data_IF_655797504278
#
_entry.id   IF_655797504278
#
_cell.length_a   1.000
_cell.length_b   1.000
_cell.length_c   1.000
_cell.angle_alpha   90.00
_cell.angle_beta   90.00
_cell.angle_gamma   90.00
#
_symmetry.space_group_name_H-M   'P 1'
#
loop_
_entity.id
_entity.type
_entity.pdbx_description
1 polymer ?
#
# COMPACT_ATOMS: atom_id res chain seq x y z
N UNK A 1 -23.07 24.80 -35.45
CA UNK A 1 -22.10 24.01 -34.26
C UNK A 1 -22.44 22.76 -34.03
N UNK A 2 -20.85 22.16 -34.85
CA UNK A 2 -20.66 20.91 -34.52
C UNK A 2 -19.86 20.77 -33.06
N UNK A 3 -20.13 19.90 -32.14
CA UNK A 3 -19.63 20.03 -30.83
C UNK A 3 -19.24 18.54 -31.13
N UNK A 4 -17.56 18.66 -31.71
CA UNK A 4 -16.80 17.70 -31.86
C UNK A 4 -17.01 16.83 -30.17
N UNK A 5 -17.52 15.59 -30.22
CA UNK A 5 -16.85 14.64 -29.23
C UNK A 5 -15.41 14.45 -29.16
N UNK A 6 -14.67 14.79 -28.05
CA UNK A 6 -13.65 14.00 -27.98
C UNK A 6 -13.86 13.07 -27.08
N UNK A 7 -13.42 12.13 -27.99
CA UNK A 7 -12.96 10.47 -27.74
C UNK A 7 -11.86 10.83 -26.85
N UNK A 8 -12.05 10.55 -25.50
CA UNK A 8 -10.53 10.48 -25.06
C UNK A 8 -10.11 9.18 -25.92
N UNK A 9 -9.08 8.94 -26.40
CA UNK A 9 -8.26 7.56 -26.74
C UNK A 9 -8.19 6.90 -25.25
N UNK A 10 -8.88 5.87 -25.64
CA UNK A 10 -8.63 4.95 -24.70
C UNK A 10 -6.82 4.86 -24.64
N UNK A 11 -6.20 4.37 -23.51
CA UNK A 11 -4.93 4.36 -23.76
C UNK A 11 -5.02 2.90 -23.90
N UNK A 12 -4.47 2.39 -24.90
CA UNK A 12 -4.36 1.04 -25.31
C UNK A 12 -3.14 0.33 -24.14
N UNK A 13 -3.56 -0.31 -23.64
CA UNK A 13 -1.99 -1.07 -22.52
C UNK A 13 -1.80 -1.52 -23.92
N UNK A 14 -0.06 -2.24 -23.34
CA UNK A 14 0.77 -2.71 -24.35
C UNK A 14 0.52 -4.82 -24.37
N UNK A 15 0.00 -4.97 -23.15
CA UNK A 15 -0.31 -6.31 -23.59
C UNK A 15 -1.86 -7.05 -23.71
N UNK A 16 -1.85 -7.65 -24.79
CA UNK A 16 -3.16 -8.03 -25.27
C UNK A 16 -3.59 -9.02 -24.33
N UNK A 17 -4.69 -9.30 -23.89
CA UNK A 17 -5.33 -10.29 -23.71
C UNK A 17 -6.48 -11.14 -24.36
N UNK A 18 -6.85 -12.29 -24.15
CA UNK A 18 -7.73 -12.93 -24.96
C UNK A 18 -9.14 -12.67 -24.17
N UNK A 19 -9.75 -12.12 -23.14
CA UNK A 19 -10.57 -11.23 -22.34
C UNK A 19 -11.51 -10.23 -23.59
N UNK A 20 -12.16 -10.39 -23.33
CA UNK A 20 -13.23 -9.63 -24.41
C UNK A 20 -14.27 -8.52 -23.44
N UNK A 21 -14.82 -7.34 -23.83
CA UNK A 21 -16.09 -6.46 -22.91
C UNK A 21 -17.30 -6.95 -24.10
N UNK A 22 -18.68 -6.87 -23.01
CA UNK A 22 -19.36 -7.50 -23.62
C UNK A 22 -19.69 -6.76 -24.82
N UNK A 23 -19.23 -5.62 -25.62
CA UNK A 23 -19.31 -5.28 -27.13
C UNK A 23 -18.44 -5.95 -28.51
N UNK A 24 -17.18 -6.97 -27.34
CA UNK A 24 -16.48 -7.58 -28.34
C UNK A 24 -15.04 -6.97 -28.55
N UNK A 25 -14.75 -5.66 -27.75
CA UNK A 25 -13.35 -5.27 -27.53
C UNK A 25 -12.68 -5.89 -26.91
N UNK A 26 -11.00 -5.95 -27.12
CA UNK A 26 -10.03 -6.99 -26.31
C UNK A 26 -9.88 -6.17 -24.92
N UNK A 27 -9.83 -6.51 -23.82
CA UNK A 27 -8.91 -5.82 -22.72
C UNK A 27 -7.42 -5.97 -22.95
N UNK A 28 -6.76 -4.73 -22.49
CA UNK A 28 -5.48 -4.94 -22.77
C UNK A 28 -5.04 -4.11 -21.34
N UNK A 29 -3.94 -4.55 -20.79
CA UNK A 29 -3.02 -4.06 -19.95
C UNK A 29 -1.70 -3.12 -19.88
N UNK A 30 -1.91 -1.77 -19.38
CA UNK A 30 -0.32 -1.06 -19.55
C UNK A 30 -0.29 -1.29 -18.07
N UNK A 31 1.26 -1.55 -17.32
CA UNK A 31 1.86 -1.47 -16.52
C UNK A 31 2.39 -0.22 -16.03
N UNK A 32 1.98 0.41 -14.78
CA UNK A 32 2.61 1.72 -14.10
C UNK A 32 3.01 1.11 -13.06
N UNK A 33 4.53 1.53 -13.02
CA UNK A 33 5.74 1.10 -11.88
C UNK A 33 5.27 2.49 -10.93
N UNK A 34 4.65 2.28 -9.52
CA UNK A 34 3.95 3.18 -8.74
C UNK A 34 5.20 3.11 -7.96
N UNK A 35 6.06 2.01 -7.21
CA UNK A 35 6.97 2.67 -6.16
C UNK A 35 7.80 0.86 -6.58
N UNK A 36 9.51 1.16 -6.68
CA UNK A 36 10.33 0.14 -6.36
C UNK A 36 11.66 0.99 -5.66
N UNK A 37 12.62 -0.38 -5.36
CA UNK A 37 14.11 0.33 -4.30
C UNK A 37 14.78 1.25 -5.86
N UNK A 38 14.48 1.06 -7.06
CA UNK A 38 15.43 1.65 -7.70
C UNK A 38 14.66 3.66 -7.89
N UNK A 39 13.76 3.52 -7.93
CA UNK A 39 12.26 4.92 -7.75
C UNK A 39 12.77 5.59 -6.48
N UNK A 40 12.56 4.58 -5.37
CA UNK A 40 12.32 5.26 -3.70
C UNK A 40 13.76 5.62 -3.06
N UNK A 41 14.98 4.81 -3.70
CA UNK A 41 15.82 4.44 -3.12
C UNK A 41 16.11 3.45 -1.76
N UNK A 42 14.67 3.10 -0.93
CA UNK A 42 14.44 2.12 -0.36
C UNK A 42 14.40 0.76 -0.79
N UNK A 43 15.19 -0.03 -0.05
CA UNK A 43 15.22 -1.57 -0.36
C UNK A 43 14.68 -2.53 0.45
N UNK A 44 13.39 -2.51 -0.11
CA UNK A 44 11.70 -3.52 0.41
C UNK A 44 11.98 -4.51 -1.19
N UNK A 45 11.16 -5.81 0.07
CA UNK A 45 10.67 -7.03 -1.07
C UNK A 45 9.18 -7.99 0.04
N UNK A 46 9.31 -8.56 -1.01
CA UNK A 46 7.81 -9.74 -0.36
C UNK A 46 6.72 -8.68 0.18
N UNK A 47 6.19 -8.01 -0.74
CA UNK A 47 4.61 -7.14 -0.75
C UNK A 47 3.50 -8.44 -0.85
N UNK A 48 3.09 -8.29 0.42
CA UNK A 48 2.11 -9.09 1.21
C UNK A 48 0.55 -8.16 0.98
N UNK A 49 0.31 -7.09 1.59
CA UNK A 49 -0.71 -6.05 1.63
C UNK A 49 -1.01 -5.19 1.17
N UNK A 50 -2.02 -5.01 0.49
CA UNK A 50 -2.16 -3.97 -0.66
C UNK A 50 -3.53 -2.99 -0.33
N UNK A 51 -3.21 -1.66 -0.09
CA UNK A 51 -5.25 -1.17 -0.10
C UNK A 51 -4.70 0.33 -0.68
N UNK A 52 -6.29 0.56 -1.71
CA UNK A 52 -5.92 2.13 -1.84
C UNK A 52 -7.59 2.55 -1.09
N UNK A 53 -7.00 4.14 -1.38
CA UNK A 53 -7.97 5.21 -1.14
C UNK A 53 -7.50 6.68 -1.44
N UNK A 54 -8.18 7.38 -1.13
CA UNK A 54 -7.94 9.12 -1.25
C UNK A 54 -7.45 9.52 0.17
N UNK A 55 -5.92 9.00 0.42
CA UNK A 55 -5.37 9.67 1.92
C UNK A 55 -5.52 10.93 1.64
N UNK A 56 -4.92 11.70 1.11
CA UNK A 56 -4.56 13.33 0.93
C UNK A 56 -6.11 14.53 0.58
N UNK A 57 -6.69 13.19 -0.12
CA UNK A 57 -7.72 14.19 -0.21
C UNK A 57 -8.07 14.94 -1.64
N UNK A 58 -6.88 14.73 -2.59
CA UNK A 58 -6.51 14.92 -3.70
C UNK A 58 -7.55 14.93 -5.05
N UNK A 59 -8.13 13.50 -4.96
CA UNK A 59 -9.41 13.22 -5.81
C UNK A 59 -8.50 11.89 -6.65
N UNK A 60 -7.42 11.66 -6.38
CA UNK A 60 -6.61 10.09 -6.66
C UNK A 60 -6.21 9.66 -5.49
N UNK A 61 -6.59 7.92 -5.57
CA UNK A 61 -6.81 6.88 -5.36
C UNK A 61 -5.05 6.48 -4.69
N UNK A 62 -4.73 6.76 -3.50
CA UNK A 62 -3.42 6.52 -3.25
C UNK A 62 -3.31 4.75 -3.07
N UNK A 63 -1.45 4.58 -2.77
CA UNK A 63 -1.65 2.98 -2.34
C UNK A 63 -0.46 2.83 -1.16
N UNK A 64 -1.29 2.22 -0.43
CA UNK A 64 -0.10 1.80 0.79
C UNK A 64 0.02 0.41 0.62
N UNK A 65 1.04 0.23 0.62
CA UNK A 65 1.81 -1.20 0.42
C UNK A 65 2.18 -1.52 1.76
N UNK A 66 2.57 -3.05 2.02
CA UNK A 66 3.32 -3.29 3.19
C UNK A 66 4.24 -4.63 2.54
N UNK A 67 4.97 -4.55 3.18
CA UNK A 67 6.21 -5.68 2.91
C UNK A 67 7.11 -6.14 4.14
N UNK A 68 7.04 -7.76 4.09
CA UNK A 68 8.22 -8.31 4.85
C UNK A 68 9.47 -7.92 4.70
N UNK A 69 10.15 -7.65 3.63
CA UNK A 69 11.42 -7.15 3.52
C UNK A 69 12.46 -8.37 3.74
N UNK A 70 11.73 -9.32 4.19
CA UNK A 70 13.13 -10.56 4.07
C UNK A 70 13.01 -11.85 3.48
N UNK A 71 13.95 -12.29 3.17
CA UNK A 71 14.37 -13.63 2.16
C UNK A 71 14.05 -14.53 3.15
N UNK A 72 13.98 -15.07 4.14
CA UNK A 72 14.70 -16.48 5.14
C UNK A 72 13.76 -16.73 6.03
N UNK A 73 13.19 -15.47 6.53
CA UNK A 73 11.88 -15.60 7.54
C UNK A 73 10.91 -16.68 7.27
N UNK A 74 10.02 -17.67 7.69
CA UNK A 74 9.52 -18.16 7.38
C UNK A 74 8.19 -18.55 8.62
N UNK A 75 7.20 -18.24 8.62
CA UNK A 75 6.35 -17.93 9.91
C UNK A 75 5.77 -19.33 10.52
N UNK A 76 5.71 -20.28 8.99
CA UNK A 76 4.94 -22.14 9.63
C UNK A 76 6.17 -22.46 10.91
N UNK A 77 7.69 -21.96 10.38
CA UNK A 77 8.63 -23.06 11.35
C UNK A 77 8.49 -22.72 12.68
N UNK A 78 7.90 -23.58 13.69
CA UNK A 78 8.08 -23.16 15.30
C UNK A 78 9.46 -22.84 15.59
N UNK A 79 9.25 -21.63 16.24
CA UNK A 79 10.36 -21.23 17.07
C UNK A 79 11.06 -19.90 16.49
N UNK A 80 11.09 -19.70 15.12
CA UNK A 80 11.45 -18.93 14.05
C UNK A 80 10.73 -17.59 14.88
N UNK A 81 11.39 -16.29 15.00
CA UNK A 81 11.47 -15.22 15.01
C UNK A 81 10.97 -14.21 14.21
N UNK A 82 10.24 -13.40 13.93
CA UNK A 82 10.07 -11.95 13.40
C UNK A 82 11.57 -11.49 13.20
N UNK A 83 11.68 -11.29 12.07
CA UNK A 83 13.38 -10.41 11.89
C UNK A 83 13.17 -8.92 11.99
N UNK A 84 13.61 -8.04 12.32
CA UNK A 84 13.66 -6.62 12.15
C UNK A 84 13.82 -6.12 11.14
N UNK A 85 12.81 -6.49 9.92
CA UNK A 85 13.27 -6.11 8.96
C UNK A 85 11.43 -5.90 8.58
N UNK A 86 11.05 -5.16 7.28
CA UNK A 86 9.84 -5.04 6.91
C UNK A 86 9.61 -3.57 6.61
N UNK A 87 8.63 -2.80 5.77
CA UNK A 87 8.40 -1.96 5.32
C UNK A 87 6.68 -1.54 5.53
N UNK A 88 6.32 -0.52 5.57
CA UNK A 88 4.92 0.50 5.14
C UNK A 88 5.11 1.50 4.36
N UNK A 89 4.76 1.37 3.37
CA UNK A 89 4.87 2.41 2.47
C UNK A 89 3.22 3.21 1.79
N UNK A 90 3.82 4.13 1.56
CA UNK A 90 2.43 4.54 0.88
C UNK A 90 2.93 5.58 -0.63
N UNK A 91 2.28 5.46 -1.62
CA UNK A 91 2.38 6.19 -2.89
C UNK A 91 1.27 6.86 -3.01
N UNK A 92 1.52 8.33 -3.15
CA UNK A 92 0.77 9.17 -2.96
C UNK A 92 0.19 9.58 -4.85
N UNK A 93 -1.28 9.48 -5.13
CA UNK A 93 -1.33 9.07 -6.47
C UNK A 93 -1.27 10.43 -7.22
N UNK A 94 -1.98 10.70 -8.66
CA UNK A 94 -1.79 11.72 -9.15
C UNK A 94 -2.61 11.44 -10.51
N UNK A 95 -3.11 12.94 -11.03
CA UNK A 95 -3.54 12.92 -12.42
C UNK A 95 -2.73 12.20 -13.52
N UNK A 96 -1.59 11.91 -13.48
CA UNK A 96 -0.64 11.20 -14.37
C UNK A 96 -0.09 10.21 -13.77
N UNK A 97 -0.37 9.10 -14.24
CA UNK A 97 -0.32 7.55 -13.45
C UNK A 97 1.29 7.02 -13.54
N UNK A 98 1.90 8.01 -14.35
CA UNK A 98 3.54 7.57 -14.23
C UNK A 98 3.95 8.67 -13.25
N UNK A 99 3.61 8.99 -12.46
CA UNK A 99 3.81 9.59 -11.44
C UNK A 99 3.60 9.72 -9.65
N UNK A 100 4.29 9.31 -9.03
CA UNK A 100 3.64 9.15 -7.71
C UNK A 100 4.82 9.68 -6.89
N UNK A 101 4.57 9.68 -5.59
CA UNK A 101 4.96 10.74 -4.35
C UNK A 101 5.21 9.71 -3.34
N UNK A 102 6.57 8.63 -3.61
CA UNK A 102 6.50 7.84 -2.14
C UNK A 102 7.59 8.31 -1.17
N UNK A 103 6.30 7.35 0.30
CA UNK A 103 7.02 7.90 1.45
C UNK A 103 6.96 6.30 2.05
N UNK A 104 8.15 6.41 3.32
CA UNK A 104 7.67 5.40 4.14
C UNK A 104 7.08 5.92 5.44
N UNK A 105 6.19 5.02 5.84
CA UNK A 105 5.38 4.89 7.10
C UNK A 105 5.84 4.47 8.16
N UNK A 106 6.45 3.45 8.12
CA UNK A 106 7.43 2.64 8.77
C UNK A 106 7.92 1.41 8.25
N UNK A 107 9.56 1.50 9.10
CA UNK A 107 9.84 -0.01 8.65
C UNK A 107 11.09 -0.53 9.89
N UNK A 108 11.82 -1.51 9.77
CA UNK A 108 12.55 -2.61 10.40
C UNK A 108 11.59 -3.33 11.75
N UNK A 109 11.85 -2.88 12.85
CA UNK A 109 11.44 -3.63 13.77
C UNK A 109 9.64 -3.36 14.12
N UNK A 110 9.52 -1.89 13.90
CA UNK A 110 8.30 -1.61 13.61
C UNK A 110 7.50 -1.86 13.02
N UNK A 111 7.74 -2.42 11.30
CA UNK A 111 7.15 -2.97 10.46
C UNK A 111 7.55 -4.77 10.79
N UNK A 112 7.99 -5.36 11.47
CA UNK A 112 8.30 -6.91 11.43
C UNK A 112 7.27 -7.85 10.68
N UNK A 113 7.64 -8.37 9.96
CA UNK A 113 6.70 -9.16 9.09
C UNK A 113 5.27 -8.39 8.50
N UNK A 114 5.08 -7.15 8.10
CA UNK A 114 4.24 -6.66 8.30
C UNK A 114 3.22 -6.96 6.95
N UNK A 115 2.22 -7.80 7.25
CA UNK A 115 1.67 -8.18 6.49
C UNK A 115 -0.22 -8.13 5.82
N UNK A 116 -0.56 -7.29 6.42
CA UNK A 116 -1.87 -6.85 5.75
C UNK A 116 -2.02 -5.06 6.74
N UNK A 117 -2.44 -4.55 5.40
CA UNK A 117 -3.31 -3.01 5.53
C UNK A 117 -4.83 -2.77 6.08
N UNK A 118 -5.40 -2.07 6.45
CA UNK A 118 -6.43 -0.86 6.26
C UNK A 118 -6.10 -0.16 6.44
N UNK A 119 -7.69 0.73 5.85
CA UNK A 119 -7.73 2.54 6.01
C UNK A 119 -9.23 2.41 6.90
N UNK A 120 -8.68 3.74 7.18
CA UNK A 120 -10.33 4.30 8.04
C UNK A 120 -9.99 5.32 8.78
N UNK A 121 -10.69 6.26 8.67
CA UNK A 121 -10.94 7.16 9.79
C UNK A 121 -11.32 6.85 11.04
N UNK A 122 -10.11 6.70 11.41
CA UNK A 122 -10.37 5.94 13.15
C UNK A 122 -10.89 6.35 14.30
N UNK A 123 -9.88 8.10 13.89
CA UNK A 123 -10.17 9.31 15.16
C UNK A 123 -11.23 9.85 14.80
N UNK A 124 -12.19 9.68 13.75
CA UNK A 124 -12.81 10.79 13.93
C UNK A 124 -12.70 12.10 13.04
N UNK A 125 -11.33 12.33 12.82
CA UNK A 125 -11.31 14.00 12.45
C UNK A 125 -11.55 13.73 10.83
N UNK A 126 -11.79 12.79 10.14
CA UNK A 126 -12.32 13.03 8.34
C UNK A 126 -11.17 12.75 8.04
N UNK A 127 -10.04 12.35 7.93
CA UNK A 127 -8.70 11.45 7.16
C UNK A 127 -8.52 10.49 7.51
N UNK A 128 -8.38 8.96 6.04
CA UNK A 128 -7.91 8.17 6.35
C UNK A 128 -6.96 7.55 6.97
N UNK A 129 -6.97 7.15 7.70
CA UNK A 129 -5.84 6.64 8.92
C UNK A 129 -5.48 5.11 7.90
N UNK A 130 -3.98 4.54 8.84
CA UNK A 130 -3.75 3.01 8.38
C UNK A 130 -3.47 2.25 9.38
N UNK A 131 -4.14 1.38 9.07
CA UNK A 131 -4.06 0.06 10.55
C UNK A 131 -3.02 -1.09 9.43
N UNK A 132 -2.01 -1.56 10.17
CA UNK A 132 -0.96 -2.60 10.20
C UNK A 132 -1.06 -3.24 10.81
N UNK A 133 -1.36 -4.80 9.98
CA UNK A 133 -1.37 -6.45 10.97
C UNK A 133 0.80 -6.89 10.83
N UNK A 134 1.18 -6.75 11.65
CA UNK A 134 2.56 -7.38 11.86
C UNK A 134 2.63 -8.84 11.99
N UNK A 135 2.80 -9.61 11.55
CA UNK A 135 2.77 -11.36 11.47
C UNK A 135 3.24 -11.27 13.08
N UNK A 136 2.71 -12.53 13.82
CA UNK A 136 3.25 -12.48 15.15
C UNK A 136 3.89 -11.77 15.87
N UNK A 137 3.34 -10.25 16.09
CA UNK A 137 4.00 -9.21 16.65
C UNK A 137 2.43 -8.66 17.59
N UNK A 138 2.43 -7.26 16.55
CA UNK A 138 1.63 -6.27 16.97
C UNK A 138 0.80 -5.84 16.03
N UNK A 139 -0.24 -4.83 16.21
CA UNK A 139 -0.66 -3.89 15.21
C UNK A 139 0.20 -2.64 15.47
N UNK A 140 0.42 -1.69 14.11
CA UNK A 140 0.58 -0.46 13.96
C UNK A 140 -0.60 0.28 13.67
N UNK A 141 -1.22 1.66 14.10
CA UNK A 141 -1.37 2.41 13.80
C UNK A 141 -1.05 3.71 13.40
N UNK A 142 -1.50 4.63 12.30
CA UNK A 142 -0.36 5.44 11.31
C UNK A 142 -1.40 6.36 11.48
N UNK A 143 -1.37 7.38 12.16
CA UNK A 143 -2.46 8.21 12.47
C UNK A 143 -2.06 9.29 11.38
N UNK A 144 -3.21 9.71 10.15
CA UNK A 144 -2.72 10.85 8.91
C UNK A 144 -2.99 12.07 9.73
N UNK A 145 -2.10 12.76 8.79
CA UNK A 145 -1.28 14.01 9.90
C UNK A 145 -2.65 14.83 8.94
N UNK A 146 -3.11 15.00 8.23
CA UNK A 146 -4.21 15.63 7.67
C UNK A 146 -3.51 16.79 6.39
N UNK A 147 -3.30 17.91 6.35
CA UNK A 147 -2.56 18.50 5.35
C UNK A 147 -1.56 18.45 5.16
N UNK A 148 -0.63 17.88 5.94
CA UNK A 148 1.14 17.89 6.15
C UNK A 148 1.16 15.79 5.66
N UNK A 149 0.28 15.40 5.13
CA UNK A 149 0.04 14.09 5.01
C UNK A 149 1.89 13.63 4.20
N UNK A 150 2.01 14.55 2.93
CA UNK A 150 2.96 14.24 2.12
C UNK A 150 4.50 14.58 2.49
N UNK A 151 4.55 15.24 3.87
CA UNK A 151 5.62 16.07 3.84
C UNK A 151 6.20 15.76 5.15
N UNK A 152 5.74 15.20 6.07
CA UNK A 152 5.95 14.88 7.62
C UNK A 152 5.55 13.08 7.80
N UNK A 153 6.68 12.68 8.61
CA UNK A 153 6.01 11.59 9.33
C UNK A 153 4.97 11.20 9.78
N UNK A 154 4.18 10.09 10.01
CA UNK A 154 3.00 10.14 10.36
C UNK A 154 2.88 9.95 11.96
N UNK A 155 2.38 10.01 12.70
CA UNK A 155 2.06 9.67 14.34
C UNK A 155 2.01 7.81 14.14
N UNK A 156 2.69 7.51 15.18
CA UNK A 156 2.97 6.18 15.27
C UNK A 156 2.71 5.44 16.62
N UNK A 157 1.22 4.81 16.30
CA UNK A 157 0.86 3.85 18.00
C UNK A 157 1.21 2.45 17.64
N UNK A 158 2.24 1.65 18.11
CA UNK A 158 2.31 0.25 18.26
C UNK A 158 1.14 -0.55 19.32
N UNK A 159 0.39 -1.25 18.82
CA UNK A 159 -0.09 -1.70 19.83
C UNK A 159 0.19 -3.20 20.10
N UNK A 160 0.21 -3.72 21.75
CA UNK A 160 1.01 -4.80 21.69
C UNK A 160 0.31 -5.82 21.93
N UNK A 161 0.22 -6.54 20.60
CA UNK A 161 -0.48 -7.96 20.96
C UNK A 161 -0.17 -9.04 22.12
N UNK A 162 -1.07 -9.04 22.90
CA UNK A 162 -1.02 -10.35 24.19
C UNK A 162 -1.28 -11.80 23.63
N UNK A 163 -0.99 -12.21 22.16
CA UNK A 163 -1.38 -13.18 21.59
C UNK A 163 0.10 -13.85 21.79
N UNK A 164 -0.31 -15.17 21.47
CA UNK A 164 1.09 -16.22 21.46
C UNK A 164 1.39 -16.18 20.57
N UNK A 165 2.62 -17.43 20.00
CA UNK A 165 3.56 -17.90 18.87
C UNK A 165 2.34 -18.30 17.96
N UNK A 166 2.42 -17.98 16.78
CA UNK A 166 1.53 -18.11 15.96
C UNK A 166 -0.03 -17.98 15.84
N UNK A 167 -0.07 -17.19 16.40
CA UNK A 167 -1.25 -16.14 15.83
C UNK A 167 -0.95 -15.62 14.70
N UNK A 168 -2.12 -15.22 13.69
CA UNK A 168 -2.14 -14.75 12.89
C UNK A 168 -2.89 -13.69 12.85
N UNK A 169 -2.47 -12.25 12.52
CA UNK A 169 -3.54 -10.57 12.66
C UNK A 169 -3.57 -10.32 11.39
N UNK A 170 -4.97 -10.21 10.96
CA UNK A 170 -5.70 -9.46 9.71
C UNK A 170 -6.02 -8.17 10.36
N UNK A 171 -6.32 -6.89 9.61
CA UNK A 171 -6.91 -6.23 9.81
C UNK A 171 -7.66 -5.84 8.04
N UNK A 172 -8.97 -5.48 8.75
CA UNK A 172 -10.23 -5.37 7.32
C UNK A 172 -11.73 -4.29 7.87
#
# INVERSE_FOLDING_TARGET
>A
CFFGYLHAQSLVGDTLTSAQTADGSYISWKEHLIDDPTLSGVAFSGSDGLVMGDLDRDGFDDVVSVHESDSTYDSTVPGETSPAMGHVRIAFGTSDPEKWVNITLAQGADASAAEDAAIADVNGDGFLDVMVAAELSHLIYLQNPGSDVRSRPWDRVILPMTQGRGSYIRVS
#
